data_IF_339452365141
#
_entry.id   IF_339452365141
#
_cell.length_a   1.000
_cell.length_b   1.000
_cell.length_c   1.000
_cell.angle_alpha   90.00
_cell.angle_beta   90.00
_cell.angle_gamma   90.00
#
_symmetry.space_group_name_H-M   'P 1'
#
loop_
_entity.id
_entity.type
_entity.pdbx_description
1 polymer ?
#
# COMPACT_ATOMS: atom_id res chain seq x y z
N UNK A 1 -12.28 15.12 11.35
CA UNK A 1 -10.97 14.64 10.43
C UNK A 1 -10.03 13.67 11.19
N UNK A 2 -9.48 12.71 10.05
CA UNK A 2 -8.92 11.37 9.90
C UNK A 2 -7.93 12.03 9.96
N UNK A 3 -6.00 11.87 10.58
CA UNK A 3 -5.10 12.31 10.00
C UNK A 3 -4.12 10.72 10.39
N UNK A 4 -2.95 10.09 9.89
CA UNK A 4 -2.06 9.47 9.97
C UNK A 4 -1.32 9.82 11.55
N UNK A 5 -1.03 8.76 11.88
CA UNK A 5 0.32 8.53 13.19
C UNK A 5 0.58 7.62 13.18
N UNK A 6 0.88 7.16 12.12
CA UNK A 6 2.62 6.20 11.81
C UNK A 6 3.29 6.07 12.63
N UNK A 7 3.97 4.96 12.98
CA UNK A 7 5.44 5.05 13.02
C UNK A 7 6.28 4.78 12.28
N UNK A 8 7.60 4.54 12.74
CA UNK A 8 8.56 4.69 11.50
C UNK A 8 8.41 3.60 10.43
N UNK A 9 9.59 3.24 10.03
CA UNK A 9 9.45 2.46 8.57
C UNK A 9 10.01 1.04 8.79
N UNK A 10 9.89 -0.04 8.66
CA UNK A 10 10.51 -1.69 8.56
C UNK A 10 12.15 -1.54 8.22
N UNK A 11 12.75 -0.06 7.13
CA UNK A 11 13.55 -0.13 6.52
C UNK A 11 14.61 0.29 7.30
N UNK A 12 14.88 1.05 8.78
CA UNK A 12 15.14 1.33 9.39
C UNK A 12 15.87 0.42 10.47
N UNK A 13 17.41 0.27 10.80
CA UNK A 13 18.16 -0.32 11.18
C UNK A 13 17.72 -1.42 12.98
N UNK A 14 16.59 -0.21 13.71
CA UNK A 14 16.26 -1.13 14.90
C UNK A 14 14.62 -0.58 14.98
N UNK A 15 13.78 -2.11 14.17
CA UNK A 15 12.79 -2.34 14.85
C UNK A 15 11.73 -2.00 16.00
N UNK A 16 12.70 -1.58 16.88
CA UNK A 16 12.16 -0.78 18.22
C UNK A 16 11.54 0.76 17.61
N UNK A 17 11.84 1.25 16.22
CA UNK A 17 10.95 2.49 16.42
C UNK A 17 9.78 2.27 15.77
N UNK A 18 9.57 0.78 14.88
CA UNK A 18 8.30 0.66 14.24
C UNK A 18 7.26 0.25 14.77
N UNK A 19 7.19 0.18 15.97
CA UNK A 19 5.97 -0.04 16.95
C UNK A 19 5.60 1.52 17.92
N UNK A 20 4.50 1.66 18.21
CA UNK A 20 3.80 2.31 19.68
C UNK A 20 4.43 1.60 20.78
N UNK A 21 5.98 1.83 21.30
CA UNK A 21 6.25 0.93 22.86
C UNK A 21 5.68 1.48 23.74
N UNK A 22 5.21 2.72 23.77
CA UNK A 22 4.50 3.15 24.79
C UNK A 22 2.84 2.77 25.01
N UNK A 23 2.65 2.30 24.25
CA UNK A 23 1.31 1.61 24.13
C UNK A 23 0.99 0.27 24.56
N UNK A 24 0.00 0.25 25.31
CA UNK A 24 -0.37 -1.93 25.70
C UNK A 24 -1.62 -1.81 24.38
N UNK A 25 -1.52 -2.19 23.56
CA UNK A 25 -2.31 -2.02 22.33
C UNK A 25 -3.61 -3.40 22.37
N UNK A 26 -3.80 -3.02 24.14
CA UNK A 26 -4.70 -3.85 24.52
C UNK A 26 -6.18 -2.82 24.91
N UNK A 27 -7.58 -3.60 24.72
CA UNK A 27 -8.49 -2.70 24.34
C UNK A 27 -9.54 -2.26 25.60
N UNK A 28 -8.73 -1.90 26.52
CA UNK A 28 -9.49 -1.52 27.75
C UNK A 28 -10.65 -0.19 27.20
N UNK A 29 -10.35 0.51 26.28
CA UNK A 29 -11.49 1.72 25.84
C UNK A 29 -11.10 1.39 24.35
N UNK A 30 -10.51 0.55 23.53
CA UNK A 30 -10.07 0.58 22.25
C UNK A 30 -9.46 1.37 21.46
N UNK A 31 -8.66 2.46 22.37
CA UNK A 31 -7.71 3.23 21.83
C UNK A 31 -6.32 3.70 22.66
N UNK A 32 -5.25 4.38 21.33
CA UNK A 32 -4.12 4.20 21.84
C UNK A 32 -3.50 5.18 22.62
N UNK A 33 -2.88 5.31 23.96
CA UNK A 33 -2.88 5.76 24.86
C UNK A 33 -1.05 6.36 24.86
N UNK A 34 -0.42 5.91 23.41
CA UNK A 34 1.04 6.40 23.28
C UNK A 34 0.72 7.91 23.14
N UNK A 35 2.07 8.41 23.57
CA UNK A 35 2.50 9.97 23.42
C UNK A 35 3.61 9.93 22.35
N UNK A 36 4.18 8.82 21.72
CA UNK A 36 4.69 8.86 20.77
C UNK A 36 4.84 9.68 19.33
N UNK A 37 5.60 10.59 19.43
CA UNK A 37 5.09 11.40 17.51
C UNK A 37 5.19 10.36 16.83
N UNK A 38 4.19 10.45 15.58
CA UNK A 38 4.04 10.28 14.41
C UNK A 38 5.22 10.39 12.98
N UNK A 39 5.53 10.17 11.98
CA UNK A 39 6.54 10.69 10.87
C UNK A 39 5.70 10.71 9.84
N UNK A 40 4.28 11.24 10.24
CA UNK A 40 3.77 11.71 9.02
C UNK A 40 3.39 13.50 8.62
N UNK A 41 4.40 13.85 9.24
CA UNK A 41 4.64 15.54 9.16
C UNK A 41 3.86 16.37 10.06
N UNK A 42 4.41 17.76 9.92
CA UNK A 42 3.81 18.62 11.48
C UNK A 42 2.38 18.52 11.43
N UNK A 43 1.66 18.86 10.68
CA UNK A 43 -0.03 19.03 10.33
C UNK A 43 -0.65 17.98 11.22
N UNK A 44 -0.14 16.21 11.07
CA UNK A 44 -0.67 15.21 11.47
C UNK A 44 -0.22 15.39 13.04
N UNK A 45 0.85 15.94 13.39
CA UNK A 45 1.32 15.80 14.69
C UNK A 45 0.82 16.70 15.60
N UNK A 46 0.56 18.01 15.07
CA UNK A 46 -0.37 19.00 15.55
C UNK A 46 -1.95 19.07 15.96
N UNK A 47 -2.14 17.74 15.02
CA UNK A 47 -3.64 17.31 15.33
C UNK A 47 -3.49 16.37 16.30
N UNK A 48 -2.82 15.52 16.35
CA UNK A 48 -2.39 14.43 17.38
C UNK A 48 -2.85 15.00 19.03
N UNK A 49 -1.62 16.77 18.79
CA UNK A 49 -1.39 17.34 20.72
C UNK A 49 -2.94 17.89 20.35
N UNK A 50 -3.81 18.20 20.07
CA UNK A 50 -5.13 19.06 20.23
C UNK A 50 -5.56 18.32 21.29
N UNK A 51 -6.21 18.80 21.95
CA UNK A 51 -7.22 18.72 22.98
C UNK A 51 -8.82 17.83 22.37
N UNK A 52 -9.43 16.75 22.66
CA UNK A 52 -9.99 16.19 22.38
C UNK A 52 -9.67 15.28 21.19
N UNK A 53 -8.26 15.13 20.65
CA UNK A 53 -8.19 13.85 20.00
C UNK A 53 -7.88 12.73 20.30
N UNK A 54 -8.37 11.68 19.40
CA UNK A 54 -8.03 10.30 19.73
C UNK A 54 -6.97 9.95 19.04
N UNK A 55 -6.67 8.37 19.07
CA UNK A 55 -5.80 7.52 18.80
C UNK A 55 -6.14 6.50 18.63
N UNK A 56 -6.07 5.84 17.47
CA UNK A 56 -6.53 4.40 17.03
C UNK A 56 -5.13 3.37 17.57
N UNK A 57 -5.70 2.30 18.16
CA UNK A 57 -4.66 1.43 18.65
C UNK A 57 -4.37 0.00 17.70
N UNK A 58 -3.36 0.59 16.35
CA UNK A 58 -2.46 -0.30 15.38
C UNK A 58 -0.90 -0.18 16.34
N UNK A 59 -0.75 -1.04 16.09
CA UNK A 59 0.90 -1.06 16.61
C UNK A 59 2.19 -0.45 15.91
N UNK A 60 1.40 -0.33 14.12
CA UNK A 60 2.76 -0.07 13.54
C UNK A 60 1.81 1.47 12.39
N UNK A 61 0.33 1.74 12.14
CA UNK A 61 -0.44 2.40 11.67
C UNK A 61 -1.72 2.90 12.38
N UNK A 62 -1.08 3.68 13.33
CA UNK A 62 -2.25 4.07 14.28
C UNK A 62 -2.78 5.35 13.87
N UNK A 63 -3.66 5.80 13.78
CA UNK A 63 -4.90 7.08 13.16
C UNK A 63 -5.20 8.13 14.29
N UNK A 64 -4.82 9.39 13.90
CA UNK A 64 -5.45 10.05 14.96
C UNK A 64 -7.10 11.06 14.03
N UNK A 65 -8.29 10.67 14.80
CA UNK A 65 -9.37 11.30 14.72
C UNK A 65 -9.30 12.63 15.63
N UNK A 66 -9.89 13.27 15.10
CA UNK A 66 -10.75 14.69 15.84
C UNK A 66 -12.03 15.06 15.53
N UNK A 67 -13.05 14.89 16.66
CA UNK A 67 -14.57 15.10 16.36
C UNK A 67 -15.30 14.23 16.30
N UNK A 68 -16.82 14.37 16.25
CA UNK A 68 -17.82 13.25 16.88
C UNK A 68 -17.66 12.34 16.32
N UNK A 69 -17.21 11.64 14.98
CA UNK A 69 -16.97 10.27 14.63
C UNK A 69 -15.57 10.04 14.94
N UNK A 70 -14.92 10.26 15.99
CA UNK A 70 -13.36 9.38 16.09
C UNK A 70 -13.52 8.71 16.96
N UNK A 71 -14.66 8.59 17.68
CA UNK A 71 -14.22 7.11 18.53
C UNK A 71 -15.06 5.85 17.70
N UNK A 72 -15.73 6.25 16.96
CA UNK A 72 -16.30 5.32 16.41
C UNK A 72 -15.26 4.71 15.16
N UNK A 73 -14.83 5.83 14.45
CA UNK A 73 -13.72 5.19 13.31
C UNK A 73 -12.48 4.49 13.53
N UNK A 74 -11.85 5.12 14.85
CA UNK A 74 -10.84 4.22 15.56
C UNK A 74 -11.18 3.30 16.67
N UNK A 75 -12.36 3.33 17.48
CA UNK A 75 -12.01 2.21 18.68
C UNK A 75 -12.15 0.87 18.30
N UNK A 76 -12.03 0.51 16.80
CA UNK A 76 -11.76 -1.37 16.55
C UNK A 76 -10.80 -1.43 15.78
N UNK A 77 -9.87 -0.52 15.49
CA UNK A 77 -8.38 -0.60 14.79
C UNK A 77 -7.76 -1.84 15.43
N UNK A 78 -7.36 -1.85 16.68
CA UNK A 78 -6.91 -2.94 17.33
C UNK A 78 -7.17 -4.18 17.35
N UNK A 79 -8.35 -4.55 16.27
CA UNK A 79 -8.73 -5.87 15.77
C UNK A 79 -8.39 -6.31 14.39
N UNK A 80 -7.46 -4.75 14.04
CA UNK A 80 -6.99 -5.47 12.60
C UNK A 80 -6.38 -5.92 12.44
N UNK A 81 -5.95 -7.03 11.50
CA UNK A 81 -5.25 -8.09 11.37
C UNK A 81 -3.39 -7.36 10.88
N UNK A 82 -3.78 -6.06 10.08
CA UNK A 82 -3.19 -5.98 9.39
C UNK A 82 -3.51 -4.08 9.10
N UNK A 83 -2.52 -3.00 8.82
CA UNK A 83 -3.08 -1.56 9.03
C UNK A 83 -4.03 -1.19 8.34
N UNK A 84 -4.33 -2.47 7.01
CA UNK A 84 -5.72 -1.58 6.48
C UNK A 84 -6.77 -2.94 6.43
N UNK A 85 -6.53 -3.87 6.86
CA UNK A 85 -7.10 -4.74 7.13
C UNK A 85 -8.58 -4.94 7.59
N UNK A 86 -9.59 -5.77 7.78
CA UNK A 86 -10.88 -5.56 8.40
C UNK A 86 -11.11 -4.93 9.45
N UNK A 87 -12.04 -3.77 10.36
CA UNK A 87 -12.27 -2.97 11.45
C UNK A 87 -11.45 -2.09 11.42
N UNK A 88 -10.12 -1.67 10.46
CA UNK A 88 -9.36 -0.54 9.87
C UNK A 88 -10.75 0.49 9.78
N UNK A 89 -10.14 2.09 10.06
CA UNK A 89 -11.03 3.30 9.91
C UNK A 89 -11.46 3.52 8.72
N UNK A 90 -10.94 3.03 7.77
CA UNK A 90 -11.99 3.08 6.43
C UNK A 90 -13.02 2.31 5.82
N UNK A 91 -12.82 1.19 6.27
CA UNK A 91 -14.36 0.84 6.36
C UNK A 91 -15.27 0.98 7.19
N UNK A 92 -15.58 2.02 7.65
CA UNK A 92 -16.13 2.62 8.52
C UNK A 92 -16.54 4.13 7.74
N UNK A 93 -16.01 4.64 6.48
CA UNK A 93 -16.06 5.58 5.83
C UNK A 93 -17.59 5.60 4.75
N UNK A 94 -18.05 6.91 5.01
CA UNK A 94 -19.16 6.77 4.08
C UNK A 94 -18.68 7.36 2.91
N UNK A 95 -19.48 7.20 1.79
CA UNK A 95 -19.06 7.93 0.08
C UNK A 95 -18.89 9.03 0.35
N UNK A 96 -19.63 9.74 0.97
CA UNK A 96 -19.17 11.70 1.08
C UNK A 96 -18.37 11.64 1.88
N UNK A 97 -17.73 11.04 2.46
CA UNK A 97 -15.87 10.97 3.10
C UNK A 97 -15.26 11.62 1.94
N UNK A 98 -14.27 12.33 2.90
CA UNK A 98 -13.56 12.97 1.68
C UNK A 98 -11.89 12.88 1.83
N UNK A 99 -11.00 12.00 0.86
CA UNK A 99 -9.56 12.27 0.96
C UNK A 99 -9.09 13.74 0.62
N UNK A 100 -8.19 14.43 1.36
CA UNK A 100 -7.59 15.62 1.04
C UNK A 100 -6.01 15.62 0.98
N UNK A 101 -5.23 15.43 -0.27
CA UNK A 101 -4.07 15.69 -0.20
C UNK A 101 -3.14 17.19 -0.31
N UNK A 102 -2.62 17.38 0.91
CA UNK A 102 -2.31 19.01 1.41
C UNK A 102 -0.83 18.87 1.05
N UNK A 103 -0.57 19.23 -0.40
CA UNK A 103 1.18 19.64 -0.47
C UNK A 103 1.38 18.18 -1.27
N UNK A 104 0.99 17.48 -1.42
CA UNK A 104 1.32 16.37 -1.81
C UNK A 104 0.57 15.56 -2.84
N UNK A 105 1.12 14.17 -3.69
CA UNK A 105 0.57 13.66 -4.40
C UNK A 105 -0.27 12.69 -3.87
N UNK A 106 -1.28 12.01 -5.06
CA UNK A 106 -2.18 10.53 -4.94
C UNK A 106 -1.30 9.59 -4.39
N UNK A 107 0.04 9.57 -4.75
CA UNK A 107 0.99 8.22 -3.96
C UNK A 107 1.57 8.42 -2.50
N UNK A 108 1.05 9.39 -1.25
CA UNK A 108 0.69 9.33 0.01
C UNK A 108 -1.11 9.00 0.29
N UNK A 109 -1.54 8.67 -0.42
CA UNK A 109 -3.20 8.03 -0.15
C UNK A 109 -3.04 6.67 0.40
N UNK A 110 -2.67 6.70 1.44
CA UNK A 110 -3.02 5.43 2.23
C UNK A 110 -4.64 4.45 1.58
N UNK A 111 -5.26 5.13 1.18
CA UNK A 111 -6.90 4.54 0.78
C UNK A 111 -6.46 3.35 -0.42
N UNK A 112 -5.30 3.79 -1.23
CA UNK A 112 -5.18 2.50 -2.21
C UNK A 112 -4.99 1.14 -2.01
N UNK A 113 -4.18 0.79 -0.76
CA UNK A 113 -3.65 -0.15 -0.17
C UNK A 113 -5.03 -0.81 0.61
N UNK A 114 -5.95 -0.15 1.44
CA UNK A 114 -7.11 -0.80 1.86
C UNK A 114 -7.96 -1.25 0.90
N UNK A 115 -7.95 -1.31 -0.63
CA UNK A 115 -9.06 -1.67 -1.65
C UNK A 115 -7.65 -2.95 -2.32
N UNK A 116 -6.68 -2.33 -2.09
CA UNK A 116 -5.87 -3.55 -2.55
C UNK A 116 -6.00 -5.08 -1.72
N UNK A 117 -6.23 -4.46 -0.29
CA UNK A 117 -6.47 -5.43 0.68
C UNK A 117 -7.48 -6.24 0.51
N UNK A 118 -8.64 -4.88 0.82
CA UNK A 118 -10.06 -5.74 0.47
C UNK A 118 -10.64 -6.72 -0.52
N UNK A 119 -9.97 -6.41 -1.75
CA UNK A 119 -10.00 -6.81 -3.13
C UNK A 119 -9.10 -8.37 -3.33
N UNK A 120 -8.35 -8.79 -1.74
CA UNK A 120 -7.33 -9.55 -1.76
C UNK A 120 -6.73 -9.90 -3.19
N UNK A 121 -5.90 -8.72 -3.74
CA UNK A 121 -5.32 -8.57 -5.06
C UNK A 121 -3.79 -9.47 -4.66
N UNK A 122 -4.29 -10.15 -6.52
CA UNK A 122 -2.90 -11.42 -6.13
C UNK A 122 -1.29 -11.42 -6.05
N UNK A 123 -0.98 -9.79 -5.91
CA UNK A 123 0.44 -9.23 -5.07
C UNK A 123 -0.07 -9.07 -4.40
N UNK A 124 -0.58 -9.77 -2.76
CA UNK A 124 -0.97 -9.48 -1.48
C UNK A 124 1.48 -9.58 -1.06
N UNK A 125 1.58 -8.28 -0.04
CA UNK A 125 2.70 -7.88 -0.17
C UNK A 125 3.13 -9.16 1.09
N UNK A 126 4.08 -8.65 1.59
CA UNK A 126 4.82 -9.69 2.64
C UNK A 126 4.39 -9.41 4.30
N UNK A 127 3.77 -10.10 4.91
CA UNK A 127 2.70 -10.15 5.83
C UNK A 127 3.91 -10.42 7.29
N UNK A 128 3.97 -9.72 8.38
CA UNK A 128 4.42 -10.37 9.84
C UNK A 128 2.82 -10.52 10.72
N UNK A 129 2.60 -11.50 10.95
CA UNK A 129 0.95 -11.62 12.15
C UNK A 129 1.49 -11.05 13.44
N UNK A 130 3.07 -11.00 14.21
CA UNK A 130 2.82 -10.64 15.36
C UNK A 130 2.74 -9.05 15.39
N UNK A 131 3.59 -8.75 14.43
CA UNK A 131 3.31 -7.33 14.24
C UNK A 131 2.15 -6.32 13.53
N UNK A 132 1.18 -7.28 12.90
CA UNK A 132 0.10 -7.15 12.45
C UNK A 132 0.61 -6.01 10.91
N UNK A 133 1.52 -6.36 10.27
CA UNK A 133 2.07 -5.75 9.42
C UNK A 133 2.12 -6.23 7.94
N UNK A 134 1.94 -5.48 6.80
CA UNK A 134 1.51 -5.87 5.30
C UNK A 134 2.76 -5.27 5.07
N UNK A 135 3.69 -5.68 4.58
CA UNK A 135 4.45 -5.02 3.47
C UNK A 135 4.22 -4.79 1.73
N UNK A 136 3.32 -3.93 1.52
CA UNK A 136 2.66 -4.11 0.17
C UNK A 136 3.65 -3.82 -1.10
N UNK A 137 4.71 -3.61 -1.13
CA UNK A 137 5.95 -3.15 -2.20
C UNK A 137 6.76 -4.46 -2.65
N UNK A 138 7.02 -5.45 -1.61
CA UNK A 138 7.85 -6.11 -2.00
C UNK A 138 7.35 -7.60 -3.41
N UNK A 139 5.78 -7.79 -3.58
CA UNK A 139 5.32 -8.64 -4.77
C UNK A 139 6.11 -7.46 -6.29
N UNK A 140 5.97 -6.44 -6.17
CA UNK A 140 6.23 -5.18 -7.04
C UNK A 140 6.61 -4.18 -7.16
N UNK A 141 7.30 -3.72 -7.95
CA UNK A 141 6.94 -2.19 -8.07
C UNK A 141 6.02 -1.57 -8.27
N UNK A 142 5.77 -0.48 -7.74
CA UNK A 142 4.41 0.48 -7.16
C UNK A 142 3.78 1.14 -8.50
N UNK A 143 2.52 1.59 -9.24
CA UNK A 143 2.49 3.01 -10.03
C UNK A 143 2.61 3.79 -9.34
N UNK A 144 2.03 3.77 -7.59
CA UNK A 144 1.70 4.77 -6.99
C UNK A 144 2.94 5.22 -6.53
N UNK A 145 4.53 5.07 -6.67
CA UNK A 145 5.57 5.27 -5.97
C UNK A 145 6.69 5.68 -7.14
N UNK A 146 6.67 4.75 -7.77
CA UNK A 146 7.78 4.63 -9.27
C UNK A 146 7.10 6.02 -10.39
N UNK A 147 5.88 6.28 -10.69
CA UNK A 147 5.66 6.76 -11.40
C UNK A 147 3.99 8.23 -10.83
N UNK A 148 4.32 8.38 -9.95
CA UNK A 148 3.36 9.48 -9.18
C UNK A 148 2.47 10.47 -10.15
N UNK A 149 3.18 10.84 -10.90
CA UNK A 149 2.14 11.83 -11.85
C UNK A 149 1.79 11.34 -12.81
N UNK A 150 2.25 9.81 -13.47
CA UNK A 150 0.87 9.35 -13.91
C UNK A 150 -0.15 8.75 -13.38
N UNK A 151 0.26 8.35 -12.09
CA UNK A 151 -1.38 8.24 -11.02
C UNK A 151 -2.03 9.54 -10.96
N UNK A 152 -1.29 10.81 -10.81
CA UNK A 152 -2.06 11.93 -10.64
C UNK A 152 -2.92 12.18 -12.06
N UNK A 153 -2.08 12.37 -12.68
CA UNK A 153 -3.26 12.75 -13.56
C UNK A 153 -3.92 11.82 -14.71
N UNK A 154 -3.90 10.12 -14.27
CA UNK A 154 -4.80 9.39 -14.79
C UNK A 154 -6.38 9.52 -13.83
N UNK A 155 -5.87 10.12 -12.37
CA UNK A 155 -6.84 10.75 -10.99
C UNK A 155 -7.89 11.79 -11.61
N UNK A 156 -6.89 12.53 -12.04
CA UNK A 156 -7.76 13.77 -12.50
C UNK A 156 -8.51 13.61 -13.97
N UNK A 157 -8.00 12.56 -14.96
CA UNK A 157 -8.64 12.71 -16.42
C UNK A 157 -9.82 11.55 -15.57
N UNK A 158 -9.55 10.43 -15.10
CA UNK A 158 -11.07 9.82 -14.35
C UNK A 158 -11.93 10.91 -14.22
N UNK A 159 -11.80 11.69 -13.62
CA UNK A 159 -12.87 13.09 -12.85
C UNK A 159 -12.35 12.64 -10.82
N UNK A 160 -12.18 11.80 -10.99
CA UNK A 160 -11.88 11.41 -9.44
C UNK A 160 -11.55 12.30 -8.54
N UNK A 161 -10.28 13.18 -8.84
CA UNK A 161 -9.82 13.89 -8.20
C UNK A 161 -9.85 15.25 -8.82
N UNK A 162 -10.22 16.27 -7.72
CA UNK A 162 -9.73 17.77 -7.99
C UNK A 162 -9.22 18.59 -7.81
N UNK A 163 -8.48 19.21 -8.02
CA UNK A 163 -6.69 19.99 -7.68
C UNK A 163 -7.01 21.23 -7.62
N UNK A 164 -6.30 21.51 -6.52
CA UNK A 164 -6.57 23.44 -6.12
C UNK A 164 -5.35 23.85 -5.40
N UNK A 165 -5.31 25.80 -5.22
CA UNK A 165 -3.83 26.05 -4.62
C UNK A 165 -4.82 25.91 -2.95
N UNK A 166 -4.04 25.27 -2.11
CA UNK A 166 -4.33 26.01 -0.55
C UNK A 166 -2.83 26.22 0.13
N UNK A 167 -3.22 27.06 0.41
CA UNK A 167 -1.71 27.99 0.54
C UNK A 167 -0.97 28.34 -0.33
N UNK A 168 0.84 27.63 -0.22
CA UNK A 168 1.33 27.89 -1.87
C UNK A 168 1.50 26.59 -1.87
N UNK A 169 0.59 25.99 -1.81
CA UNK A 169 0.66 24.52 -2.10
C UNK A 169 -0.61 23.80 -2.84
N UNK A 170 -0.05 22.93 -4.16
CA UNK A 170 -1.00 22.52 -5.06
C UNK A 170 -1.74 21.35 -3.83
N UNK A 171 -2.81 20.92 -3.88
CA UNK A 171 -3.83 20.01 -3.04
C UNK A 171 -4.85 19.29 -3.73
N UNK A 172 -5.24 18.22 -3.57
CA UNK A 172 -6.27 17.73 -4.23
C UNK A 172 -7.08 17.19 -3.24
N UNK A 173 -8.55 16.85 -4.03
CA UNK A 173 -9.71 16.17 -3.31
C UNK A 173 -10.48 15.24 -4.07
N UNK A 174 -10.37 13.93 -3.14
CA UNK A 174 -11.11 12.81 -3.96
C UNK A 174 -12.35 12.51 -2.74
N UNK A 175 -13.35 12.32 -3.40
CA UNK A 175 -14.96 11.38 -2.08
C UNK A 175 -14.68 9.98 -2.30
N UNK A 176 -14.56 9.65 -1.02
CA UNK A 176 -14.52 8.19 -0.54
C UNK A 176 -15.44 7.48 -1.68
N UNK A 177 -16.57 7.82 -2.01
CA UNK A 177 -17.39 7.06 -3.32
C UNK A 177 -16.52 6.95 -4.57
N UNK A 178 -15.68 8.17 -5.02
CA UNK A 178 -15.92 7.76 -6.31
C UNK A 178 -14.55 6.95 -6.08
N UNK A 179 -13.33 7.05 -4.97
CA UNK A 179 -12.53 6.22 -5.15
C UNK A 179 -12.52 5.23 -5.24
N UNK A 180 -13.43 4.38 -3.89
CA UNK A 180 -13.87 2.99 -4.11
C UNK A 180 -14.42 2.67 -5.51
N UNK A 181 -15.50 3.32 -6.73
CA UNK A 181 -16.24 3.08 -7.80
C UNK A 181 -14.91 2.65 -8.38
N UNK A 182 -14.05 3.95 -9.04
CA UNK A 182 -12.91 3.88 -9.26
C UNK A 182 -11.90 2.61 -8.78
N UNK A 183 -11.31 2.13 -7.96
CA UNK A 183 -10.65 1.49 -7.84
C UNK A 183 -11.31 0.13 -7.81
N UNK A 184 -12.51 -0.22 -7.40
CA UNK A 184 -13.39 -1.50 -7.67
C UNK A 184 -13.28 -1.71 -9.12
N UNK A 185 -13.93 -0.49 -9.86
CA UNK A 185 -13.62 -0.86 -11.41
C UNK A 185 -12.27 -1.51 -12.31
N UNK A 186 -11.37 -0.20 -11.75
CA UNK A 186 -9.71 -1.03 -12.32
C UNK A 186 -9.32 -2.54 -12.08
N UNK A 187 -9.61 -3.07 -10.42
CA UNK A 187 -9.63 -4.30 -9.66
C UNK A 187 -10.01 -5.36 -10.76
N UNK A 188 -11.56 -4.65 -11.09
CA UNK A 188 -12.30 -5.83 -11.81
C UNK A 188 -11.60 -6.31 -13.43
N UNK A 189 -11.24 -5.15 -13.88
CA UNK A 189 -10.62 -5.08 -15.03
C UNK A 189 -9.21 -5.92 -15.11
N UNK A 190 -8.87 -5.41 -14.60
CA UNK A 190 -7.11 -5.69 -14.12
C UNK A 190 -6.77 -6.16 -12.55
N UNK A 191 -6.68 -6.79 -12.01
CA UNK A 191 -6.30 -7.23 -10.68
C UNK A 191 -5.03 -7.06 -10.54
N UNK A 192 -3.95 -6.61 -10.75
CA UNK A 192 -2.47 -6.45 -10.90
C UNK A 192 -2.10 -5.01 -11.44
N UNK A 193 -3.70 -4.07 -12.02
CA UNK A 193 -3.19 -2.71 -12.04
C UNK A 193 -2.45 -1.92 -11.39
N UNK A 194 -1.86 -2.51 -10.36
CA UNK A 194 -1.09 -1.29 -9.47
C UNK A 194 0.17 -1.49 -8.79
N UNK A 195 0.68 -2.76 -9.88
CA UNK A 195 2.30 -3.35 -9.93
C UNK A 195 2.96 -3.19 -10.95
N UNK A 196 3.88 -2.95 -11.46
CA UNK A 196 4.62 -2.78 -12.68
C UNK A 196 5.27 -4.07 -12.90
N UNK A 197 5.50 -4.47 -13.98
CA UNK A 197 5.74 -5.51 -14.84
C UNK A 197 6.71 -4.93 -16.32
N UNK A 198 7.65 -5.51 -17.08
CA UNK A 198 7.94 -5.63 -18.08
C UNK A 198 7.09 -5.78 -19.13
N UNK A 199 6.70 -4.52 -19.75
CA UNK A 199 6.06 -4.88 -21.21
C UNK A 199 5.70 -5.62 -22.06
N UNK A 200 6.88 -6.29 -22.31
CA UNK A 200 7.10 -7.30 -23.70
C UNK A 200 8.27 -8.65 -23.09
N UNK A 201 8.84 -9.69 -23.98
CA UNK A 201 9.89 -10.05 -23.72
C UNK A 201 11.29 -9.72 -23.91
N UNK A 202 11.25 -8.17 -24.08
CA UNK A 202 12.69 -7.35 -25.24
C UNK A 202 12.97 -6.56 -24.66
N UNK A 203 12.02 -5.88 -23.57
CA UNK A 203 12.00 -4.50 -22.36
C UNK A 203 11.51 -4.42 -20.69
N UNK A 204 12.67 -4.23 -20.30
CA UNK A 204 12.43 -3.78 -18.94
C UNK A 204 11.51 -2.51 -18.26
N UNK A 205 11.43 -1.72 -19.43
CA UNK A 205 11.09 0.07 -19.24
C UNK A 205 9.67 -0.05 -18.71
N UNK A 206 9.71 -0.39 -17.53
CA UNK A 206 8.52 -0.15 -16.51
C UNK A 206 7.67 0.53 -16.66
N UNK A 207 7.99 2.24 -17.40
CA UNK A 207 7.41 3.41 -17.89
C UNK A 207 6.37 3.00 -18.72
N UNK A 208 6.32 2.32 -19.69
CA UNK A 208 5.71 1.87 -20.60
C UNK A 208 4.63 0.57 -20.13
N UNK A 209 4.90 0.24 -19.60
CA UNK A 209 3.71 -0.52 -18.63
C UNK A 209 3.21 0.31 -17.98
N UNK A 210 3.47 1.50 -16.92
CA UNK A 210 2.86 2.38 -16.24
C UNK A 210 1.57 2.95 -17.06
N UNK A 211 2.47 3.66 -18.25
CA UNK A 211 1.54 4.43 -19.35
C UNK A 211 0.18 3.45 -19.49
N UNK A 212 0.49 2.05 -20.07
CA UNK A 212 -0.47 1.18 -21.08
C UNK A 212 -1.59 0.81 -19.41
N UNK A 213 -1.19 0.29 -18.13
CA UNK A 213 -2.20 0.69 -17.42
C UNK A 213 -2.52 1.56 -16.80
N UNK A 214 -2.28 2.76 -16.92
CA UNK A 214 -3.04 4.31 -16.84
C UNK A 214 -4.23 4.61 -17.97
N UNK A 215 -3.78 3.90 -19.31
CA UNK A 215 -4.95 3.89 -20.47
C UNK A 215 -5.92 3.13 -19.88
N UNK A 216 -5.38 1.78 -19.64
CA UNK A 216 -6.89 0.59 -19.82
C UNK A 216 -7.21 0.96 -18.24
N UNK A 217 -6.90 1.56 -16.76
CA UNK A 217 -7.50 2.19 -15.97
C UNK A 217 -8.62 2.94 -16.25
N UNK A 218 -8.20 3.80 -17.66
CA UNK A 218 -8.99 5.29 -18.17
C UNK A 218 -10.56 4.47 -18.54
N UNK A 219 -9.43 3.74 -19.81
CA UNK A 219 -10.85 2.80 -20.42
C UNK A 219 -11.87 2.08 -19.51
N UNK A 220 -11.00 1.46 -18.62
CA UNK A 220 -12.38 0.39 -17.71
C UNK A 220 -13.08 1.66 -17.10
N UNK A 221 -12.70 2.30 -16.35
CA UNK A 221 -13.53 3.62 -15.72
C UNK A 221 -14.69 4.16 -16.89
N UNK A 222 -14.17 4.60 -18.19
CA UNK A 222 -15.42 5.32 -19.10
C UNK A 222 -16.47 4.07 -19.28
N UNK A 223 -16.07 2.70 -19.25
CA UNK A 223 -17.39 1.75 -19.26
C UNK A 223 -18.31 1.44 -18.23
N UNK A 224 -17.73 2.60 -16.93
CA UNK A 224 -18.91 2.36 -16.05
C UNK A 224 -18.57 1.87 -14.59
N UNK A 225 -18.93 1.83 -13.43
CA UNK A 225 -18.56 1.15 -12.42
C UNK A 225 -19.03 -0.35 -12.59
N UNK A 226 -17.19 -0.99 -11.71
CA UNK A 226 -17.53 -2.45 -11.92
C UNK A 226 -17.24 -2.76 -10.46
N UNK A 227 -17.74 -3.91 -10.00
CA UNK A 227 -17.65 -4.56 -8.48
C UNK A 227 -16.78 -5.51 -9.34
N UNK A 228 -15.75 -5.96 -8.38
CA UNK A 228 -14.32 -7.13 -8.69
C UNK A 228 -15.40 -8.21 -7.79
N UNK A 229 -14.92 -9.21 -8.27
CA UNK A 229 -15.34 -10.91 -7.66
C UNK A 229 -14.82 -10.48 -6.30
N UNK A 230 -16.19 -11.34 -5.74
CA UNK A 230 -15.71 -11.48 -4.19
C UNK A 230 -14.68 -12.42 -3.97
N UNK A 231 -13.19 -12.33 -3.49
CA UNK A 231 -12.61 -13.76 -3.26
C UNK A 231 -12.37 -14.04 -1.95
N UNK A 232 -12.88 -15.37 -1.48
CA UNK A 232 -13.04 -15.84 -0.38
C UNK A 232 -11.80 -15.91 0.64
N UNK A 233 -11.46 -15.65 1.93
CA UNK A 233 -10.66 -16.64 2.82
C UNK A 233 -8.99 -16.92 2.67
N UNK A 234 -8.50 -15.59 1.75
CA UNK A 234 -6.58 -15.77 1.46
C UNK A 234 -6.91 -14.82 2.65
N UNK A 235 -5.81 -14.90 3.33
CA UNK A 235 -5.06 -14.27 4.04
C UNK A 235 -3.39 -14.00 3.76
N UNK A 236 -3.25 -12.74 3.85
CA UNK A 236 -1.67 -12.34 3.41
C UNK A 236 -0.62 -13.60 3.96
N UNK A 237 0.09 -13.79 3.25
CA UNK A 237 0.92 -14.42 3.52
C UNK A 237 2.61 -14.07 3.68
N UNK A 238 3.63 -14.43 4.42
CA UNK A 238 4.84 -13.98 3.95
C UNK A 238 5.07 -14.78 3.25
N UNK A 239 6.14 -13.47 2.03
CA UNK A 239 6.83 -13.93 0.73
C UNK A 239 8.09 -14.64 1.32
N UNK A 240 8.25 -15.51 0.93
CA UNK A 240 9.29 -16.70 0.89
C UNK A 240 10.32 -16.69 -0.61
N UNK A 241 11.82 -16.68 -0.02
CA UNK A 241 12.56 -17.00 -1.54
C UNK A 241 12.24 -18.39 -2.23
N UNK A 242 11.99 -17.68 -3.15
CA UNK A 242 11.44 -18.95 -4.62
C UNK A 242 12.63 -20.60 -3.94
N UNK A 243 11.53 -21.72 -3.99
CA UNK A 243 12.39 -22.97 -3.81
C UNK A 243 12.35 -23.77 -5.17
N UNK A 244 13.19 -25.03 -5.07
CA UNK A 244 12.90 -25.57 -6.31
C UNK A 244 11.83 -26.17 -7.25
N UNK A 245 10.55 -25.69 -6.30
CA UNK A 245 8.94 -26.43 -6.78
C UNK A 245 8.99 -25.20 -7.78
N UNK A 246 9.29 -23.55 -7.35
CA UNK A 246 8.75 -22.70 -7.76
C UNK A 246 9.19 -22.19 -9.29
N UNK A 247 8.32 -21.85 -9.71
CA UNK A 247 8.37 -21.01 -10.89
C UNK A 247 9.55 -20.44 -10.94
N UNK A 248 10.95 -19.77 -11.94
CA UNK A 248 11.47 -18.37 -12.16
C UNK A 248 11.85 -18.36 -13.45
N UNK A 249 11.46 -17.19 -13.87
CA UNK A 249 11.47 -16.95 -14.93
C UNK A 249 12.86 -16.00 -15.47
N UNK A 250 13.82 -17.22 -15.73
CA UNK A 250 15.19 -16.88 -16.04
C UNK A 250 15.21 -15.46 -17.69
N UNK A 251 14.28 -15.50 -18.17
CA UNK A 251 13.90 -15.06 -19.83
C UNK A 251 13.20 -14.34 -19.72
N UNK A 252 12.46 -13.67 -18.59
CA UNK A 252 12.22 -12.42 -18.34
C UNK A 252 13.41 -11.04 -17.93
N UNK A 253 12.92 -9.79 -18.38
CA UNK A 253 14.05 -9.00 -18.43
C UNK A 253 14.21 -8.48 -17.78
N UNK A 254 13.49 -8.65 -16.42
CA UNK A 254 13.63 -8.39 -14.83
C UNK A 254 14.08 -9.29 -14.18
N UNK A 255 14.77 -10.30 -14.38
CA UNK A 255 15.36 -11.28 -13.85
C UNK A 255 16.86 -10.77 -13.91
N UNK A 256 17.02 -10.81 -12.37
CA UNK A 256 18.30 -9.85 -11.82
C UNK A 256 19.43 -10.73 -11.55
N UNK A 257 19.06 -12.39 -11.47
CA UNK A 257 20.44 -13.08 -11.48
C UNK A 257 19.89 -13.99 -10.14
N UNK A 258 20.93 -14.69 -10.38
CA UNK A 258 20.89 -15.67 -8.62
C UNK A 258 22.07 -15.10 -7.22
N UNK A 259 21.49 -14.88 -6.18
CA UNK A 259 22.73 -14.53 -5.59
C UNK A 259 22.84 -15.22 -4.07
N UNK A 260 23.97 -15.49 -3.62
CA UNK A 260 23.91 -16.17 -2.56
C UNK A 260 23.92 -15.57 -0.96
N UNK A 261 22.72 -16.05 -0.16
CA UNK A 261 22.97 -15.12 1.29
C UNK A 261 22.61 -16.39 2.09
N UNK A 262 23.47 -16.72 2.89
CA UNK A 262 23.86 -17.45 4.40
C UNK A 262 23.71 -19.20 4.01
N UNK A 263 24.44 -19.25 2.51
CA UNK A 263 24.03 -20.23 2.29
C UNK A 263 23.21 -21.38 1.21
N UNK A 264 22.29 -19.94 0.93
CA UNK A 264 21.01 -20.61 0.35
C UNK A 264 21.10 -19.10 -0.98
N UNK A 265 20.99 -20.40 -2.07
CA UNK A 265 20.63 -19.22 -3.52
C UNK A 265 19.36 -18.93 -3.79
N UNK A 266 19.37 -17.47 -4.09
CA UNK A 266 18.09 -16.75 -4.11
C UNK A 266 18.15 -15.89 -5.53
N UNK A 267 17.05 -16.19 -5.58
CA UNK A 267 16.47 -15.40 -7.10
C UNK A 267 15.91 -14.07 -7.07
N UNK A 268 16.26 -13.16 -7.80
CA UNK A 268 16.29 -11.42 -7.91
C UNK A 268 15.38 -11.45 -9.26
N UNK A 269 14.50 -10.43 -8.80
CA UNK A 269 13.59 -9.86 -9.88
C UNK A 269 13.71 -8.05 -9.66
N UNK A 270 14.11 -7.22 -10.38
CA UNK A 270 13.66 -5.49 -11.00
C UNK A 270 12.86 -5.11 -10.98
N UNK A 271 11.48 -5.61 -11.14
CA UNK A 271 10.41 -5.23 -10.98
C UNK A 271 10.04 -5.40 -9.82
N UNK A 272 10.35 -6.28 -8.34
CA UNK A 272 10.15 -6.44 -7.23
C UNK A 272 10.39 -5.33 -6.32
N UNK A 273 9.68 -4.93 -5.24
CA UNK A 273 10.48 -4.24 -4.34
C UNK A 273 11.25 -5.25 -3.43
N UNK A 274 12.26 -4.02 -2.61
CA UNK A 274 13.06 -4.47 -1.58
C UNK A 274 12.10 -5.46 -0.42
N UNK A 275 12.97 -6.92 -0.14
CA UNK A 275 12.53 -7.91 0.70
C UNK A 275 12.87 -6.69 2.09
N UNK A 276 12.18 -6.43 3.14
CA UNK A 276 12.27 -6.32 4.50
C UNK A 276 13.14 -7.42 5.43
N UNK A 277 13.15 -8.52 4.81
CA UNK A 277 15.04 -9.12 5.99
C UNK A 277 15.40 -9.45 5.29
N UNK A 278 15.66 -9.45 3.15
CA UNK A 278 16.91 -9.40 3.16
C UNK A 278 17.62 -8.21 2.65
N UNK A 279 16.97 -6.95 2.66
CA UNK A 279 17.33 -5.64 2.15
C UNK A 279 18.87 -5.51 2.78
N UNK A 280 19.03 -5.62 3.81
CA UNK A 280 20.25 -5.40 4.80
C UNK A 280 21.42 -6.50 4.23
N UNK A 281 21.18 -7.42 3.92
CA UNK A 281 22.23 -8.09 3.02
C UNK A 281 23.37 -7.48 1.89
N UNK A 282 24.12 -8.15 1.01
CA UNK A 282 24.66 -7.64 0.23
C UNK A 282 24.01 -6.57 -0.70
N UNK A 283 24.67 -5.63 -1.21
CA UNK A 283 24.10 -4.46 -1.31
C UNK A 283 23.06 -5.00 -3.00
N UNK A 284 23.04 -6.33 -2.94
CA UNK A 284 21.77 -6.44 -4.36
C UNK A 284 20.92 -6.30 -3.99
N UNK A 285 20.20 -7.00 -2.65
CA UNK A 285 19.15 -7.27 -2.01
C UNK A 285 18.72 -5.67 -1.76
N UNK A 286 19.87 -4.48 -1.40
CA UNK A 286 18.73 -3.37 -1.20
C UNK A 286 18.44 -2.56 -3.24
N UNK A 287 18.68 -3.49 -3.71
CA UNK A 287 18.92 -2.80 -5.25
C UNK A 287 17.65 -3.43 -5.97
N UNK A 288 17.13 -4.93 -5.44
CA UNK A 288 16.34 -6.14 -6.30
C UNK A 288 15.55 -6.72 -5.25
N UNK A 289 13.91 -6.96 -5.84
CA UNK A 289 13.42 -7.95 -4.81
C UNK A 289 13.61 -9.36 -5.15
N UNK A 290 12.65 -10.27 -4.58
CA UNK A 290 12.54 -11.75 -4.66
C UNK A 290 11.91 -12.01 -5.68
N UNK A 291 12.41 -12.98 -6.56
CA UNK A 291 11.30 -13.48 -7.41
C UNK A 291 9.94 -13.92 -6.52
N UNK A 292 8.55 -13.84 -6.89
CA UNK A 292 7.83 -14.18 -7.60
C UNK A 292 6.82 -14.47 -8.00
N UNK A 293 7.57 -15.32 -9.16
CA UNK A 293 7.11 -15.61 -10.39
C UNK A 293 5.53 -16.67 -10.86
N UNK A 294 5.18 -17.13 -9.64
CA UNK A 294 4.01 -17.73 -10.00
C UNK A 294 3.12 -16.76 -9.36
N UNK A 295 3.10 -16.07 -8.61
CA UNK A 295 1.83 -14.98 -9.28
C UNK A 295 2.17 -13.51 -9.52
N UNK A 296 3.46 -13.59 -10.52
CA UNK A 296 3.42 -12.78 -11.33
C UNK A 296 2.52 -12.73 -13.05
N UNK A 297 2.12 -11.29 -13.18
CA UNK A 297 1.18 -11.34 -13.61
C UNK A 297 1.68 -11.27 -15.57
N UNK A 298 2.99 -10.91 -15.35
CA UNK A 298 4.18 -11.24 -16.68
C UNK A 298 4.12 -12.56 -17.26
N UNK A 299 4.27 -13.57 -15.94
CA UNK A 299 4.54 -15.18 -16.06
C UNK A 299 3.04 -15.88 -16.44
N UNK A 300 2.17 -15.24 -16.60
CA UNK A 300 0.57 -15.52 -16.92
C UNK A 300 0.76 -15.31 -18.49
N UNK A 301 1.34 -14.50 -18.68
CA UNK A 301 1.22 -13.97 -19.94
C UNK A 301 1.91 -14.01 -21.45
N UNK A 302 3.27 -14.98 -20.62
CA UNK A 302 3.77 -15.49 -21.67
C UNK A 302 4.69 -16.71 -21.21
#
# INVERSE_FOLDING_TARGET
>A
LLVPAFRDSVWDDDYSDFTNSDCECTPSDGLCTSRQPGFQGVIAETVRQRPGSLRSCHPTHSWIGLGKSARRLLGRHYLSPTQCGADNPFELMDESDCVLTLGVMVDRVTLWHYYEEKQMVPYMGHYWPEQRHLNNTVPGLRLQYEFPGILQDLCKAAGILKTGAVGKSSSGIMTVGDFKQFMGTVIADDPYCMVLRPPDRDSDDLAVDAFRKAERMLHAWKQGPREPKAVSNKFPKRVEPAESSDVVREDCPSFAGYHHMQGKKISLCKANGRHPEFFRGEGVFNQYGLTTCNDCSWNMKH
#
